data_IF_528222580522
#
_entry.id   IF_528222580522
#
_cell.length_a   1.000
_cell.length_b   1.000
_cell.length_c   1.000
_cell.angle_alpha   90.00
_cell.angle_beta   90.00
_cell.angle_gamma   90.00
#
_symmetry.space_group_name_H-M   'P 1'
#
loop_
_entity.id
_entity.type
_entity.pdbx_description
1 polymer ?
#
# COMPACT_ATOMS: atom_id res chain seq x y z
N UNK A 1 -39.59 12.85 -25.79
CA UNK A 1 -38.18 11.90 -25.38
C UNK A 1 -38.42 10.61 -25.64
N UNK A 2 -39.66 9.61 -25.04
CA UNK A 2 -39.66 8.29 -25.08
C UNK A 2 -40.32 7.95 -26.53
N UNK A 3 -41.43 8.71 -26.72
CA UNK A 3 -42.23 8.50 -27.60
C UNK A 3 -41.45 8.89 -28.91
N UNK A 4 -40.43 9.61 -29.45
CA UNK A 4 -39.28 9.78 -30.59
C UNK A 4 -38.51 8.50 -30.58
N UNK A 5 -38.16 7.95 -29.40
CA UNK A 5 -37.26 6.79 -29.40
C UNK A 5 -38.49 5.33 -29.98
N UNK A 6 -39.53 5.22 -29.50
CA UNK A 6 -40.58 4.11 -29.16
C UNK A 6 -40.64 4.38 -31.83
N UNK A 7 -40.76 5.59 -31.78
CA UNK A 7 -40.99 6.16 -33.15
C UNK A 7 -40.14 4.91 -34.11
N UNK A 8 -38.91 5.81 -33.38
CA UNK A 8 -37.36 5.12 -34.16
C UNK A 8 -37.90 3.59 -34.22
N UNK A 9 -37.86 2.82 -33.37
CA UNK A 9 -38.06 0.93 -33.30
C UNK A 9 -39.16 0.60 -34.01
N UNK A 10 -40.08 1.49 -34.23
CA UNK A 10 -41.73 1.41 -35.12
C UNK A 10 -40.69 1.54 -36.62
N UNK A 11 -39.99 2.80 -37.01
CA UNK A 11 -39.34 2.86 -38.23
C UNK A 11 -38.54 1.95 -38.79
N UNK A 12 -37.72 1.04 -37.96
CA UNK A 12 -36.46 0.48 -38.69
C UNK A 12 -36.77 -1.42 -38.30
N UNK A 13 -38.01 -1.12 -36.88
CA UNK A 13 -38.40 -2.87 -36.98
C UNK A 13 -39.33 -3.36 -37.60
N UNK A 14 -39.69 -3.19 -38.93
CA UNK A 14 -40.48 -3.84 -39.77
C UNK A 14 -39.70 -4.49 -40.63
N UNK A 15 -40.13 -5.52 -41.31
CA UNK A 15 -39.87 -6.68 -42.23
C UNK A 15 -39.88 -6.09 -43.86
N UNK A 16 -39.52 -4.87 -43.63
CA UNK A 16 -39.86 -3.67 -44.92
C UNK A 16 -37.95 -3.41 -44.87
N UNK A 17 -37.48 -3.79 -46.51
CA UNK A 17 -35.88 -3.62 -46.32
C UNK A 17 -35.64 -2.20 -45.75
N UNK A 18 -34.88 -1.28 -45.48
CA UNK A 18 -34.38 -0.67 -44.77
C UNK A 18 -33.47 0.26 -46.18
N UNK A 19 -33.99 1.67 -46.10
CA UNK A 19 -33.72 2.55 -47.76
C UNK A 19 -33.21 3.97 -46.72
N UNK A 20 -32.53 4.34 -47.49
CA UNK A 20 -31.26 5.75 -46.87
C UNK A 20 -32.59 6.29 -46.05
N UNK A 21 -33.80 6.82 -46.89
CA UNK A 21 -34.49 8.08 -46.08
C UNK A 21 -35.31 7.16 -45.22
N UNK A 22 -35.21 5.94 -44.80
CA UNK A 22 -35.76 5.56 -43.39
C UNK A 22 -34.12 5.76 -42.38
N UNK A 23 -33.46 6.14 -42.99
CA UNK A 23 -32.25 6.57 -41.95
C UNK A 23 -31.93 7.41 -41.60
N UNK A 24 -32.20 8.39 -42.37
CA UNK A 24 -32.30 9.80 -42.07
C UNK A 24 -33.36 10.08 -41.35
N UNK A 25 -34.66 9.77 -41.51
CA UNK A 25 -35.70 10.01 -40.53
C UNK A 25 -35.23 9.53 -39.03
N UNK A 26 -34.91 8.07 -39.05
CA UNK A 26 -34.70 7.67 -37.85
C UNK A 26 -33.77 8.28 -36.89
N UNK A 27 -32.24 8.82 -37.80
CA UNK A 27 -31.53 9.83 -37.46
C UNK A 27 -31.86 11.17 -36.91
N UNK A 28 -32.98 11.69 -37.15
CA UNK A 28 -33.57 12.84 -36.96
C UNK A 28 -34.11 12.94 -35.76
N UNK A 29 -34.97 12.09 -35.61
CA UNK A 29 -36.22 11.47 -34.56
C UNK A 29 -35.29 11.57 -33.03
N UNK A 30 -34.11 10.45 -33.13
CA UNK A 30 -33.32 9.89 -32.23
C UNK A 30 -32.55 11.48 -32.01
N UNK A 31 -32.14 12.38 -32.43
CA UNK A 31 -31.41 14.00 -32.51
C UNK A 31 -32.64 14.73 -31.73
N UNK A 32 -33.84 14.74 -32.32
CA UNK A 32 -35.14 15.55 -31.44
C UNK A 32 -35.26 14.54 -30.08
N UNK A 33 -35.28 13.35 -29.96
CA UNK A 33 -35.32 12.68 -28.64
C UNK A 33 -34.28 12.68 -27.63
N UNK A 34 -32.68 13.18 -28.15
CA UNK A 34 -31.82 13.61 -26.93
C UNK A 34 -32.32 14.95 -26.92
N UNK A 35 -32.68 15.96 -27.98
CA UNK A 35 -32.48 17.10 -27.53
C UNK A 35 -34.12 17.23 -26.21
N UNK A 36 -34.86 16.63 -26.30
CA UNK A 36 -35.96 16.33 -24.97
C UNK A 36 -35.82 15.70 -23.96
N UNK A 37 -34.79 15.27 -24.52
CA UNK A 37 -34.06 14.36 -22.63
C UNK A 37 -33.09 15.40 -22.05
N UNK A 38 -32.64 16.46 -22.95
CA UNK A 38 -31.40 16.81 -22.06
C UNK A 38 -32.39 18.37 -21.92
N UNK A 39 -33.06 18.62 -22.47
CA UNK A 39 -34.00 19.45 -21.78
C UNK A 39 -34.81 19.61 -20.65
N UNK A 40 -35.47 18.28 -20.46
CA UNK A 40 -35.85 17.43 -19.43
C UNK A 40 -34.98 18.03 -18.54
N UNK A 41 -33.66 17.15 -18.59
CA UNK A 41 -32.52 16.92 -17.63
C UNK A 41 -32.07 18.00 -16.74
N UNK A 42 -32.44 19.42 -18.03
CA UNK A 42 -32.35 20.88 -17.34
C UNK A 42 -33.21 21.71 -16.52
N UNK A 43 -34.44 20.69 -16.03
CA UNK A 43 -35.46 20.78 -15.00
C UNK A 43 -35.15 20.39 -13.92
N UNK A 44 -34.66 18.93 -13.88
CA UNK A 44 -33.85 18.11 -12.65
C UNK A 44 -32.50 19.04 -12.19
N UNK A 45 -32.70 19.82 -12.01
CA UNK A 45 -31.59 20.63 -10.67
C UNK A 45 -31.48 19.38 -9.32
N UNK A 46 -30.62 18.78 -8.86
CA UNK A 46 -30.89 18.20 -7.43
C UNK A 46 -31.13 19.02 -6.57
N UNK A 47 -32.27 18.81 -5.37
CA UNK A 47 -32.23 19.85 -4.26
C UNK A 47 -30.67 20.44 -3.89
N UNK A 48 -30.74 21.82 -4.11
CA UNK A 48 -29.71 22.21 -3.37
C UNK A 48 -29.41 22.40 -2.22
N UNK A 49 -28.62 21.11 -1.84
CA UNK A 49 -28.06 20.81 -0.38
C UNK A 49 -26.97 22.15 -0.10
N UNK A 50 -27.64 22.76 0.67
CA UNK A 50 -27.23 23.79 1.12
C UNK A 50 -26.01 23.41 2.03
N UNK A 51 -25.19 24.19 2.16
CA UNK A 51 -23.90 22.95 2.68
C UNK A 51 -23.76 23.40 3.82
N UNK A 52 -24.70 21.99 4.83
CA UNK A 52 -24.10 21.78 6.19
C UNK A 52 -22.61 21.62 5.88
N UNK A 53 -22.12 22.42 6.75
CA UNK A 53 -20.66 22.56 7.21
C UNK A 53 -20.26 20.96 7.19
N UNK A 54 -19.31 20.66 5.93
CA UNK A 54 -18.67 19.56 5.89
C UNK A 54 -18.21 19.74 7.43
N UNK A 55 -19.09 18.74 8.23
CA UNK A 55 -18.20 17.38 9.29
C UNK A 55 -17.45 17.19 8.58
N UNK A 56 -16.00 18.08 8.96
CA UNK A 56 -14.68 17.32 8.42
C UNK A 56 -14.76 16.21 8.61
N UNK A 57 -14.89 15.18 7.94
CA UNK A 57 -14.34 13.30 8.16
C UNK A 57 -13.35 13.68 9.05
N UNK A 58 -13.52 13.81 10.32
CA UNK A 58 -12.21 14.03 11.06
C UNK A 58 -11.58 12.65 10.75
N UNK A 59 -10.59 12.85 10.16
CA UNK A 59 -9.26 11.51 9.63
C UNK A 59 -9.02 11.08 11.01
N UNK A 60 -9.53 10.01 11.01
CA UNK A 60 -9.32 9.51 12.32
C UNK A 60 -7.79 9.32 12.73
N UNK A 61 -7.57 10.02 13.74
CA UNK A 61 -6.12 10.50 14.45
C UNK A 61 -5.41 8.98 14.36
N UNK A 62 -4.17 9.98 13.60
CA UNK A 62 -3.18 8.64 13.63
C UNK A 62 -3.10 8.04 14.49
N UNK A 63 -3.57 6.41 14.42
CA UNK A 63 -2.50 5.39 15.67
C UNK A 63 -1.66 5.95 16.21
N UNK A 64 -0.56 5.73 15.64
CA UNK A 64 0.87 6.00 16.18
C UNK A 64 0.96 7.68 15.64
N UNK A 65 0.75 9.16 16.52
CA UNK A 65 1.13 9.88 16.30
C UNK A 65 2.48 10.55 15.57
N UNK A 66 3.54 9.85 16.38
CA UNK A 66 4.83 10.20 16.39
C UNK A 66 5.78 9.23 15.52
N UNK A 67 4.70 8.60 14.52
CA UNK A 67 5.57 7.25 13.61
C UNK A 67 5.89 8.25 12.40
N UNK A 68 7.49 7.33 12.42
CA UNK A 68 8.37 7.40 11.49
C UNK A 68 8.06 7.65 9.79
N UNK A 69 8.60 8.47 9.18
CA UNK A 69 8.04 7.86 7.75
C UNK A 69 9.03 7.23 6.37
N UNK A 70 8.49 6.39 5.92
CA UNK A 70 9.43 5.74 4.98
C UNK A 70 10.92 6.40 4.85
N UNK A 71 12.10 6.45 4.56
CA UNK A 71 13.19 6.58 4.67
C UNK A 71 13.79 7.54 5.82
N UNK A 72 13.01 7.72 6.67
CA UNK A 72 13.56 8.37 8.54
C UNK A 72 13.98 7.18 9.03
N UNK A 73 15.26 8.24 9.80
CA UNK A 73 16.20 7.01 11.09
C UNK A 73 15.62 6.91 12.13
N UNK A 74 16.06 5.93 12.86
CA UNK A 74 15.94 6.17 14.03
C UNK A 74 17.35 5.39 14.53
N UNK A 75 17.83 5.90 15.50
CA UNK A 75 18.93 5.69 16.07
C UNK A 75 18.56 5.71 17.29
N UNK A 76 19.64 4.23 17.93
CA UNK A 76 19.51 3.84 19.11
C UNK A 76 20.79 3.63 20.10
N UNK A 77 20.57 3.12 21.03
CA UNK A 77 21.78 2.53 21.85
C UNK A 77 21.78 1.27 22.05
N UNK A 78 22.74 0.55 21.99
CA UNK A 78 22.50 -1.20 22.23
C UNK A 78 22.89 -1.28 23.80
N UNK A 79 21.69 -2.54 24.59
CA UNK A 79 21.49 -2.57 26.11
C UNK A 79 22.60 -2.10 26.73
N UNK A 80 24.04 -2.03 26.62
CA UNK A 80 24.86 -2.17 27.65
C UNK A 80 25.30 -0.23 27.00
N UNK A 81 25.05 0.30 26.04
CA UNK A 81 25.31 1.70 25.40
C UNK A 81 26.54 2.00 24.93
N UNK A 82 26.95 0.76 24.74
CA UNK A 82 28.15 0.86 23.94
C UNK A 82 28.71 0.75 22.47
N UNK A 83 27.92 0.55 22.11
CA UNK A 83 27.28 0.48 20.89
C UNK A 83 25.91 1.56 19.81
N UNK A 84 26.19 2.42 19.39
CA UNK A 84 25.39 3.20 18.79
C UNK A 84 24.84 2.26 17.21
N UNK A 85 23.64 1.79 16.77
CA UNK A 85 22.61 1.49 16.04
C UNK A 85 21.93 2.85 15.41
N UNK A 86 21.43 2.50 13.55
CA UNK A 86 20.19 2.82 13.55
C UNK A 86 19.21 1.98 12.62
N UNK A 87 18.27 2.21 12.67
CA UNK A 87 17.18 1.33 11.78
C UNK A 87 16.29 2.06 10.67
N UNK A 88 16.07 1.93 9.30
CA UNK A 88 15.09 2.46 8.42
C UNK A 88 14.56 1.80 7.80
N UNK A 89 13.29 2.13 7.30
CA UNK A 89 12.20 1.54 6.31
C UNK A 89 12.53 1.97 5.66
N UNK A 90 12.48 1.58 4.06
CA UNK A 90 13.29 2.06 2.99
C UNK A 90 12.43 1.99 2.01
N UNK A 91 11.40 0.89 1.64
CA UNK A 91 10.03 0.54 1.16
C UNK A 91 9.36 -0.63 1.49
N UNK A 92 8.10 -0.32 0.71
CA UNK A 92 7.05 -1.41 0.78
C UNK A 92 7.05 -2.20 -0.50
N UNK A 93 6.86 -3.58 -0.83
CA UNK A 93 6.00 -3.85 -1.94
C UNK A 93 5.37 -5.03 -1.92
N UNK A 94 4.15 -5.71 -2.46
CA UNK A 94 3.31 -6.61 -2.39
C UNK A 94 3.62 -7.57 -3.54
N UNK A 95 3.77 -9.08 -3.26
CA UNK A 95 3.49 -9.85 -4.23
C UNK A 95 2.85 -11.04 -4.42
N UNK A 96 1.83 -11.40 -5.23
CA UNK A 96 1.51 -12.86 -5.38
C UNK A 96 1.88 -14.09 -5.02
N UNK A 97 3.19 -13.96 -5.46
CA UNK A 97 4.37 -14.99 -5.48
C UNK A 97 5.71 -14.51 -5.55
N UNK A 98 6.63 -14.86 -4.84
CA UNK A 98 8.28 -14.87 -5.01
C UNK A 98 9.00 -16.04 -5.35
N UNK A 99 10.28 -15.72 -5.36
CA UNK A 99 11.18 -17.95 -4.98
C UNK A 99 12.46 -17.11 -4.75
N UNK A 100 12.63 -18.72 -3.79
CA UNK A 100 14.30 -18.01 -3.17
C UNK A 100 15.30 -18.61 -4.03
N UNK A 101 16.15 -17.60 -4.45
CA UNK A 101 17.31 -18.13 -5.30
C UNK A 101 18.38 -18.74 -4.36
N UNK A 102 19.29 -19.39 -5.17
CA UNK A 102 20.29 -20.55 -4.58
C UNK A 102 20.44 -22.32 -5.16
N UNK A 103 20.98 -23.14 -4.22
CA UNK A 103 20.94 -24.42 -4.82
C UNK A 103 19.52 -25.14 -5.11
N UNK A 104 18.74 -25.12 -4.21
CA UNK A 104 17.23 -25.36 -4.41
C UNK A 104 16.14 -24.15 -4.40
N UNK A 105 16.15 -23.76 -5.29
CA UNK A 105 15.33 -22.87 -5.71
C UNK A 105 13.69 -23.15 -4.85
N UNK A 106 12.62 -22.44 -3.96
CA UNK A 106 11.85 -22.69 -3.76
C UNK A 106 10.34 -21.36 -3.82
N UNK A 107 9.46 -21.83 -4.73
CA UNK A 107 8.46 -21.22 -4.94
C UNK A 107 7.36 -21.15 -3.74
N UNK A 108 7.36 -19.55 -3.53
CA UNK A 108 6.23 -18.83 -2.35
C UNK A 108 5.35 -18.22 -2.98
N UNK A 109 4.22 -19.03 -2.93
CA UNK A 109 2.97 -18.47 -3.67
C UNK A 109 1.92 -18.51 -2.78
N UNK A 110 1.14 -16.84 -2.71
CA UNK A 110 0.08 -16.58 -1.82
C UNK A 110 -1.10 -17.55 -1.56
N UNK A 111 -1.53 -17.83 -0.44
CA UNK A 111 -3.16 -18.37 -0.97
C UNK A 111 -3.93 -17.72 -1.47
N UNK A 112 -5.39 -18.23 -1.84
CA UNK A 112 -6.56 -17.13 -2.79
C UNK A 112 -6.89 -16.40 -1.51
N UNK A 113 -7.14 -14.81 -1.85
CA UNK A 113 -7.21 -14.17 -1.06
C UNK A 113 -6.19 -13.44 0.07
N UNK A 114 -4.91 -14.05 0.05
CA UNK A 114 -3.75 -13.34 0.40
C UNK A 114 -2.92 -13.22 -0.59
N UNK A 115 -1.82 -12.23 -0.32
CA UNK A 115 -0.71 -11.34 -0.69
C UNK A 115 0.33 -11.70 0.15
N UNK A 116 1.67 -10.90 -0.31
CA UNK A 116 3.20 -10.85 0.80
C UNK A 116 3.26 -9.51 0.41
N UNK A 117 3.57 -8.94 1.40
CA UNK A 117 3.99 -7.46 1.42
C UNK A 117 5.40 -7.94 2.22
N UNK A 118 6.45 -7.47 1.40
CA UNK A 118 7.47 -7.08 1.66
C UNK A 118 8.34 -5.74 1.86
N UNK A 119 8.99 -5.62 3.61
CA UNK A 119 9.10 -4.27 3.71
C UNK A 119 11.07 -4.29 4.15
N UNK A 120 11.54 -3.84 3.30
CA UNK A 120 12.62 -3.21 3.26
C UNK A 120 13.45 -2.25 4.55
N UNK A 121 14.31 -3.07 5.03
CA UNK A 121 14.69 -2.77 5.74
C UNK A 121 16.29 -2.67 6.25
N UNK A 122 16.89 -1.82 6.90
CA UNK A 122 18.09 -1.63 6.94
C UNK A 122 19.05 -1.10 8.22
N UNK A 123 19.38 -1.87 8.84
CA UNK A 123 20.62 -1.58 10.36
C UNK A 123 21.68 -1.50 9.49
N UNK A 124 22.44 -0.47 10.57
CA UNK A 124 23.55 -0.17 10.37
C UNK A 124 24.18 0.16 11.59
N UNK A 125 25.58 -0.17 12.45
CA UNK A 125 26.42 -0.01 13.46
C UNK A 125 26.71 1.34 13.05
N UNK A 126 26.40 2.20 14.20
CA UNK A 126 26.81 4.11 13.83
C UNK A 126 28.25 4.29 14.60
N UNK A 127 28.95 3.27 15.59
CA UNK A 127 29.80 3.33 15.97
C UNK A 127 30.05 2.58 17.77
N UNK A 128 31.22 2.72 17.96
CA UNK A 128 31.33 2.59 19.49
C UNK A 128 31.20 3.75 20.23
N UNK A 129 30.63 3.50 21.57
CA UNK A 129 30.69 5.23 22.49
C UNK A 129 32.30 4.93 23.37
N UNK A 130 32.58 4.14 23.86
CA UNK A 130 33.81 4.01 24.72
C UNK A 130 35.06 3.06 24.43
N UNK A 131 35.49 2.36 26.06
CA UNK A 131 36.37 1.84 25.70
C UNK A 131 36.25 0.36 25.81
N UNK A 132 35.29 -0.36 25.72
CA UNK A 132 34.71 -1.57 25.97
C UNK A 132 35.09 -2.58 24.83
N UNK A 133 35.45 -3.78 25.21
CA UNK A 133 35.69 -4.60 23.68
C UNK A 133 34.91 -5.04 23.17
N UNK A 134 33.28 -5.12 23.67
CA UNK A 134 32.58 -5.64 22.76
C UNK A 134 32.24 -4.25 21.54
N UNK A 135 32.69 -4.43 20.50
CA UNK A 135 32.60 -3.23 19.53
C UNK A 135 31.36 -3.66 18.34
N UNK A 136 30.45 -4.63 18.40
CA UNK A 136 29.49 -5.36 18.35
C UNK A 136 28.06 -5.38 18.60
N UNK A 137 27.51 -4.55 17.44
CA UNK A 137 26.00 -4.14 17.72
C UNK A 137 24.77 -5.65 17.22
N UNK A 138 24.52 -6.06 18.12
CA UNK A 138 23.25 -7.36 17.35
C UNK A 138 22.07 -6.21 17.07
N UNK A 139 21.78 -6.38 15.97
CA UNK A 139 20.61 -6.26 15.43
C UNK A 139 19.59 -6.47 15.74
N UNK A 140 17.89 -6.20 15.60
CA UNK A 140 16.92 -6.58 16.26
C UNK A 140 16.70 -8.09 15.29
N UNK A 141 16.10 -9.20 16.05
CA UNK A 141 15.53 -10.23 15.56
C UNK A 141 14.45 -9.84 14.17
N UNK A 142 13.92 -10.44 13.41
CA UNK A 142 12.76 -10.25 12.69
C UNK A 142 11.87 -10.74 13.46
N UNK A 143 12.00 -11.29 14.66
CA UNK A 143 10.71 -11.19 15.49
C UNK A 143 10.06 -9.94 16.51
N UNK A 144 11.55 -9.39 16.17
CA UNK A 144 11.21 -8.13 17.21
C UNK A 144 10.63 -7.16 16.05
N UNK A 145 9.81 -7.65 15.10
CA UNK A 145 9.29 -6.35 14.50
C UNK A 145 7.70 -6.99 14.11
N UNK A 146 6.62 -6.05 14.05
CA UNK A 146 4.89 -6.39 14.26
C UNK A 146 4.71 -5.11 13.36
N UNK A 147 3.57 -5.62 12.45
CA UNK A 147 2.86 -4.93 11.46
C UNK A 147 1.27 -4.56 12.04
N UNK A 148 1.39 -3.46 12.28
CA UNK A 148 -0.03 -2.91 12.31
C UNK A 148 -1.17 -2.47 11.26
N UNK A 149 -2.00 -2.83 11.25
CA UNK A 149 -3.03 -2.64 9.87
C UNK A 149 -4.35 -2.79 10.32
N UNK A 150 -5.76 -1.72 10.56
CA UNK A 150 -7.07 -1.79 10.88
C UNK A 150 -6.84 -2.01 12.21
N UNK A 151 -6.38 -2.34 13.02
CA UNK A 151 -6.78 -3.19 14.20
C UNK A 151 -6.28 -4.24 14.84
N UNK A 152 -5.80 -4.99 13.08
CA UNK A 152 -5.01 -6.23 13.36
C UNK A 152 -3.05 -5.46 13.69
N UNK A 153 -2.60 -7.10 14.27
CA UNK A 153 -1.45 -7.28 14.00
C UNK A 153 -0.68 -8.18 13.35
N UNK A 154 0.08 -8.41 12.25
CA UNK A 154 0.72 -9.61 11.65
C UNK A 154 2.64 -9.59 12.04
N UNK A 155 2.86 -10.82 12.05
CA UNK A 155 4.43 -11.13 12.12
C UNK A 155 4.74 -11.65 11.07
N UNK A 156 6.55 -11.63 10.87
CA UNK A 156 7.03 -11.50 9.68
C UNK A 156 7.09 -12.85 9.78
N UNK A 157 7.37 -14.00 8.53
CA UNK A 157 7.34 -14.98 8.67
C UNK A 157 8.94 -15.23 8.69
N UNK A 158 9.15 -16.48 8.84
CA UNK A 158 10.77 -17.13 8.90
C UNK A 158 11.65 -16.76 7.62
N UNK A 159 12.34 -16.21 7.90
CA UNK A 159 13.89 -15.46 6.42
C UNK A 159 13.64 -16.48 5.75
N UNK A 160 12.84 -16.11 3.80
CA UNK A 160 13.41 -17.61 3.24
C UNK A 160 14.54 -17.52 2.86
N UNK A 161 15.71 -16.96 3.03
CA UNK A 161 16.74 -17.07 2.28
C UNK A 161 16.72 -15.93 1.43
N UNK A 162 17.81 -15.76 0.27
CA UNK A 162 18.00 -14.62 -0.76
C UNK A 162 16.92 -15.02 -1.50
N UNK A 163 16.04 -13.89 -2.10
CA UNK A 163 15.04 -14.25 -2.99
C UNK A 163 15.10 -13.58 -4.64
N UNK A 164 14.71 -13.22 -5.40
CA UNK A 164 14.43 -13.00 -6.56
C UNK A 164 14.22 -11.31 -6.27
N UNK A 165 13.39 -10.75 -5.22
CA UNK A 165 13.18 -9.53 -4.32
C UNK A 165 14.76 -8.93 -4.09
N UNK A 166 15.02 -9.81 -3.35
CA UNK A 166 17.00 -9.51 -2.83
C UNK A 166 16.86 -10.41 -1.48
N UNK A 167 17.80 -9.96 -0.67
CA UNK A 167 18.23 -10.40 0.48
C UNK A 167 16.83 -10.31 1.69
N UNK A 168 16.69 -12.05 1.84
CA UNK A 168 15.53 -11.41 3.17
C UNK A 168 16.42 -11.23 4.88
N UNK A 169 15.82 -10.22 5.12
CA UNK A 169 16.30 -9.86 6.24
C UNK A 169 16.40 -10.93 7.74
N UNK A 170 17.32 -11.04 7.95
CA UNK A 170 17.55 -11.79 9.41
C UNK A 170 18.83 -10.90 10.61
N UNK A 171 18.04 -11.22 11.84
CA UNK A 171 19.21 -9.88 12.97
C UNK A 171 20.33 -10.66 12.91
N UNK A 172 21.41 -9.89 12.74
CA UNK A 172 22.88 -10.78 12.70
C UNK A 172 23.86 -9.49 14.00
N UNK A 173 24.73 -9.96 14.06
CA UNK A 173 26.07 -9.16 14.94
C UNK A 173 26.37 -8.30 13.69
N UNK A 174 26.49 -7.19 13.73
CA UNK A 174 26.99 -6.27 12.56
C UNK A 174 28.46 -5.95 13.18
N UNK A 175 29.92 -5.63 12.65
CA UNK A 175 30.58 -4.70 13.30
C UNK A 175 30.70 -2.98 13.23
N UNK A 176 31.36 -2.78 13.19
CA UNK A 176 31.89 -1.58 13.67
C UNK A 176 31.62 -1.14 12.53
N UNK A 177 31.22 0.01 11.80
CA UNK A 177 29.96 0.54 10.49
C UNK A 177 29.81 -0.43 9.32
N UNK A 178 29.31 -1.03 10.22
CA UNK A 178 28.82 -2.54 8.89
C UNK A 178 26.92 -1.80 9.23
N UNK A 179 26.87 -2.50 7.80
CA UNK A 179 25.58 -2.07 7.43
C UNK A 179 24.94 -3.21 6.67
N UNK A 180 23.16 -3.82 7.78
CA UNK A 180 22.81 -4.99 6.84
C UNK A 180 21.41 -4.43 6.20
N UNK A 181 20.48 -4.64 4.50
CA UNK A 181 19.81 -5.03 4.48
C UNK A 181 18.97 -5.91 4.21
N UNK A 182 17.91 -5.78 4.08
CA UNK A 182 16.80 -7.19 3.45
C UNK A 182 15.66 -6.76 3.68
N UNK A 183 15.00 -7.96 3.17
CA UNK A 183 13.31 -7.76 3.15
C UNK A 183 12.52 -8.33 4.08
N UNK A 184 11.73 -7.98 5.10
CA UNK A 184 10.79 -8.90 6.20
C UNK A 184 9.52 -9.35 5.24
N UNK A 185 8.97 -10.52 5.64
CA UNK A 185 8.16 -10.83 4.53
C UNK A 185 6.97 -11.29 5.41
N UNK A 186 5.35 -10.63 5.05
CA UNK A 186 4.48 -10.80 5.89
C UNK A 186 3.38 -11.93 4.33
N UNK A 187 2.60 -12.35 5.06
CA UNK A 187 1.30 -12.66 5.07
C UNK A 187 0.36 -11.92 5.46
N UNK A 188 -0.59 -11.21 4.23
CA UNK A 188 -1.20 -10.16 4.73
C UNK A 188 -2.59 -10.54 3.63
N UNK A 189 -3.65 -9.89 3.91
CA UNK A 189 -4.58 -10.21 2.76
C UNK A 189 -4.90 -9.30 1.30
N UNK A 190 -5.26 -9.78 0.47
CA UNK A 190 -4.60 -9.34 -1.04
C UNK A 190 -5.40 -7.87 -1.08
N UNK A 191 -6.15 -7.28 -0.48
CA UNK A 191 -6.35 -6.02 -0.46
C UNK A 191 -5.53 -5.32 0.75
N UNK A 192 -4.25 -5.80 1.08
CA UNK A 192 -4.01 -4.85 2.27
C UNK A 192 -3.56 -3.75 1.58
N UNK A 193 -3.79 -2.56 2.27
CA UNK A 193 -3.40 -1.26 1.88
C UNK A 193 -1.95 -0.59 3.20
N UNK A 194 -0.78 -0.67 2.05
CA UNK A 194 0.48 -0.24 3.10
C UNK A 194 -0.01 1.16 3.63
N UNK A 195 -0.54 2.03 2.89
CA UNK A 195 -0.43 3.47 3.31
C UNK A 195 -1.27 3.69 4.77
N UNK A 196 -1.98 2.60 5.31
CA UNK A 196 -2.92 2.59 6.00
C UNK A 196 -2.00 1.53 7.25
N UNK A 197 -1.10 1.29 6.86
CA UNK A 197 -0.05 0.24 7.67
C UNK A 197 1.05 1.28 8.24
N UNK A 198 1.20 0.35 10.22
CA UNK A 198 2.57 0.69 10.82
C UNK A 198 3.35 -0.43 11.06
N UNK A 199 4.66 -0.28 10.85
CA UNK A 199 5.54 -0.98 11.39
C UNK A 199 6.39 -0.91 12.79
N UNK A 200 6.47 -1.54 14.14
CA UNK A 200 6.59 -1.48 15.46
C UNK A 200 7.68 -2.10 15.41
N UNK A 201 8.50 -1.62 15.46
CA UNK A 201 10.04 -2.71 16.33
C UNK A 201 10.75 -2.40 17.45
N UNK A 202 10.50 -3.74 18.35
CA UNK A 202 11.30 -3.75 19.86
C UNK A 202 12.32 -3.32 19.67
N UNK A 203 12.79 -2.97 20.24
CA UNK A 203 14.61 -2.63 20.00
C UNK A 203 15.01 -2.24 22.12
N UNK A 204 14.84 -3.01 22.81
CA UNK A 204 15.68 -2.66 24.24
C UNK A 204 13.95 -2.23 24.89
N UNK A 205 14.00 -0.88 25.00
CA UNK A 205 13.38 -0.36 26.06
C UNK A 205 12.45 0.73 24.99
N UNK A 206 12.81 0.94 23.64
CA UNK A 206 12.44 1.62 22.52
C UNK A 206 11.35 1.03 21.81
N UNK A 207 10.45 1.24 21.20
CA UNK A 207 9.18 1.06 20.41
C UNK A 207 9.29 1.77 19.14
N UNK A 208 10.04 1.80 17.84
CA UNK A 208 10.25 3.10 17.17
C UNK A 208 8.76 2.55 16.34
N UNK A 209 7.69 3.40 15.49
CA UNK A 209 6.97 2.89 14.82
C UNK A 209 7.31 3.81 13.49
N UNK A 210 7.29 2.73 12.22
CA UNK A 210 7.31 4.02 10.81
C UNK A 210 6.04 3.51 10.38
N UNK A 211 5.23 4.64 9.63
CA UNK A 211 4.16 4.65 8.89
C UNK A 211 4.60 4.15 7.83
N UNK A 212 3.77 3.33 6.56
CA UNK A 212 4.23 2.38 5.50
C UNK A 212 3.61 3.32 4.10
N UNK A 213 2.52 4.42 4.22
CA UNK A 213 2.18 5.43 3.14
C UNK A 213 3.64 5.75 2.79
N UNK A 214 3.92 6.35 1.40
CA UNK A 214 4.94 7.31 0.78
C UNK A 214 4.08 8.29 1.44
N UNK A 215 5.37 8.61 2.38
CA UNK A 215 5.47 10.37 2.51
C UNK A 215 5.42 11.10 1.49
N UNK A 216 4.82 12.40 1.61
CA UNK A 216 4.39 13.35 0.59
C UNK A 216 5.95 13.71 0.64
N UNK A 217 6.62 13.34 -0.85
CA UNK A 217 8.48 13.49 -1.29
C UNK A 217 7.86 14.96 -1.57
N UNK A 218 8.96 15.80 -0.42
CA UNK A 218 8.72 17.03 -0.78
C UNK A 218 9.70 17.31 -1.82
N UNK A 219 8.86 17.72 -3.19
CA UNK A 219 9.54 17.80 -4.88
C UNK A 219 10.26 18.93 -4.54
#
# INVERSE_FOLDING_TARGET
ALDEFIAVGTLLGGNTPINQSMVDGAMDRLTLGAEHLSGAMRGCRPPETRPTPTEHAVEPAPAFPNALQIGERFCYDDGNRANMGSLIVVRTRTFSSFYTTGIHPQTYAAKPGESFLLIAVKVTHLGHKGDGTNTRLQAPRESAFTLHHAGATYRPMAPPGPTNQGESYSGRSLERHDSMDGYLFFEVPENFDPALAYLEVSIGSSRPVWHLGEGAAAR
#
